data_IF_497644683551
#
_entry.id   IF_497644683551
#
_cell.length_a   1.000
_cell.length_b   1.000
_cell.length_c   1.000
_cell.angle_alpha   90.00
_cell.angle_beta   90.00
_cell.angle_gamma   90.00
#
_symmetry.space_group_name_H-M   'P 1'
#
loop_
_entity.id
_entity.type
_entity.pdbx_description
1 polymer ?
#
# COMPACT_ATOMS: atom_id res chain seq x y z
N UNK A 1 -7.81 -36.74 -4.79
CA UNK A 1 -6.85 -37.03 -5.93
C UNK A 1 -6.28 -35.19 -5.50
N UNK A 2 -5.24 -35.10 -5.37
CA UNK A 2 -4.29 -33.70 -4.97
C UNK A 2 -3.60 -33.42 -6.27
N UNK A 3 -3.86 -32.71 -7.27
CA UNK A 3 -3.40 -32.57 -8.09
C UNK A 3 -2.27 -31.70 -7.74
N UNK A 4 -1.24 -31.91 -7.77
CA UNK A 4 -0.08 -31.71 -7.41
C UNK A 4 0.29 -30.12 -8.48
N UNK A 5 0.10 -28.91 -7.47
CA UNK A 5 0.16 -27.80 -8.67
C UNK A 5 1.50 -27.73 -8.91
N UNK A 6 1.88 -27.33 -10.27
CA UNK A 6 2.99 -26.72 -11.15
C UNK A 6 3.23 -25.39 -10.37
N UNK A 7 4.09 -25.06 -9.60
CA UNK A 7 4.67 -24.15 -9.15
C UNK A 7 5.60 -23.07 -10.11
N UNK A 8 6.14 -23.91 -10.92
CA UNK A 8 6.69 -22.79 -11.79
C UNK A 8 5.92 -22.62 -12.67
N UNK A 9 4.71 -23.10 -12.86
CA UNK A 9 3.93 -22.37 -14.03
C UNK A 9 2.90 -21.76 -13.97
N UNK A 10 2.54 -21.63 -12.46
CA UNK A 10 1.91 -20.61 -11.43
C UNK A 10 2.98 -19.30 -11.29
N UNK A 11 4.21 -19.59 -11.03
CA UNK A 11 5.41 -18.28 -10.52
C UNK A 11 5.29 -17.27 -12.02
N UNK A 12 5.06 -18.48 -13.07
CA UNK A 12 5.51 -17.68 -14.99
C UNK A 12 4.05 -16.78 -14.52
N UNK A 13 2.85 -17.12 -14.59
CA UNK A 13 1.58 -16.62 -14.64
C UNK A 13 1.19 -15.72 -13.84
N UNK A 14 1.62 -15.62 -12.63
CA UNK A 14 1.58 -14.31 -11.81
C UNK A 14 2.67 -13.26 -12.14
N UNK A 15 3.78 -13.57 -12.72
CA UNK A 15 5.09 -12.66 -13.16
C UNK A 15 4.16 -11.66 -14.46
N UNK A 16 3.55 -12.65 -14.94
CA UNK A 16 2.86 -11.91 -16.11
C UNK A 16 1.51 -11.39 -15.88
N UNK A 17 0.61 -11.53 -15.31
CA UNK A 17 -0.06 -10.62 -14.61
C UNK A 17 0.15 -9.53 -13.83
N UNK A 18 1.63 -9.55 -13.19
CA UNK A 18 1.98 -8.55 -12.33
C UNK A 18 1.40 -8.84 -11.07
N UNK A 19 1.54 -10.00 -10.40
CA UNK A 19 1.25 -9.76 -8.90
C UNK A 19 2.45 -10.25 -7.72
N UNK A 20 3.02 -9.59 -7.76
CA UNK A 20 4.43 -9.49 -7.26
C UNK A 20 3.97 -10.11 -5.58
N UNK A 21 3.07 -9.71 -5.07
CA UNK A 21 2.64 -9.71 -3.82
C UNK A 21 2.21 -11.42 -4.13
N UNK A 22 1.12 -11.45 -4.59
CA UNK A 22 0.64 -12.82 -4.64
C UNK A 22 1.65 -14.38 -4.77
N UNK A 23 2.60 -13.67 -5.80
CA UNK A 23 4.21 -14.71 -6.06
C UNK A 23 4.39 -15.07 -4.78
N UNK A 24 4.98 -14.07 -4.08
CA UNK A 24 5.49 -13.96 -2.54
C UNK A 24 4.88 -15.01 -1.63
N UNK A 25 3.38 -14.40 -1.43
CA UNK A 25 2.93 -15.20 -0.22
C UNK A 25 1.45 -16.60 -0.45
N UNK A 26 1.39 -17.07 -1.64
CA UNK A 26 0.47 -17.67 -1.68
C UNK A 26 0.48 -19.00 -1.24
N UNK A 27 1.71 -19.33 -1.29
CA UNK A 27 2.38 -20.99 -0.24
C UNK A 27 1.67 -20.45 1.01
N UNK A 28 1.70 -19.28 1.74
CA UNK A 28 1.93 -18.93 3.01
C UNK A 28 0.39 -19.16 3.46
N UNK A 29 -0.25 -18.24 2.54
CA UNK A 29 -1.74 -18.41 2.86
C UNK A 29 -2.38 -19.28 2.93
N UNK A 30 -2.24 -20.06 1.83
CA UNK A 30 -2.64 -21.52 1.07
C UNK A 30 -2.31 -22.63 2.15
N UNK A 31 -1.41 -22.58 3.09
CA UNK A 31 -1.21 -23.41 3.72
C UNK A 31 -1.80 -23.16 5.18
N UNK A 32 -2.02 -21.67 5.13
CA UNK A 32 -2.69 -21.45 6.79
C UNK A 32 -4.67 -21.27 6.26
N UNK A 33 -4.89 -21.27 4.57
CA UNK A 33 -6.00 -21.85 4.48
C UNK A 33 -6.56 -22.49 5.04
N UNK A 34 -5.96 -23.97 4.27
CA UNK A 34 -6.11 -25.30 4.39
C UNK A 34 -5.82 -26.01 6.04
N UNK A 35 -5.30 -25.33 6.67
CA UNK A 35 -5.18 -25.52 8.30
C UNK A 35 -6.14 -25.06 8.49
N UNK A 36 -6.80 -23.89 8.55
CA UNK A 36 -7.92 -22.94 9.22
C UNK A 36 -9.35 -23.67 8.52
N UNK A 37 -9.44 -24.04 7.19
CA UNK A 37 -10.15 -24.58 6.41
C UNK A 37 -11.10 -23.22 5.98
N UNK A 38 -10.40 -22.35 5.30
CA UNK A 38 -11.22 -21.63 4.74
C UNK A 38 -12.00 -21.73 3.61
N UNK A 39 -13.31 -20.72 3.26
CA UNK A 39 -13.62 -21.11 1.84
C UNK A 39 -13.00 -20.13 1.05
N UNK A 40 -12.85 -21.30 -0.33
CA UNK A 40 -12.50 -20.57 -1.55
C UNK A 40 -12.22 -19.05 -1.59
N UNK A 41 -13.67 -18.25 -1.29
CA UNK A 41 -13.38 -16.95 -1.84
C UNK A 41 -12.49 -16.22 -0.60
N UNK A 42 -12.53 -16.77 0.66
CA UNK A 42 -11.60 -16.07 1.72
C UNK A 42 -10.06 -16.20 1.17
N UNK A 43 -9.75 -17.19 1.03
CA UNK A 43 -8.67 -17.30 0.20
C UNK A 43 -8.37 -16.51 -0.77
N UNK A 44 -8.61 -16.31 -1.65
CA UNK A 44 -8.88 -15.45 -2.71
C UNK A 44 -9.35 -13.82 -2.40
N UNK A 45 -10.15 -13.29 -1.08
CA UNK A 45 -10.23 -11.89 -1.04
C UNK A 45 -8.71 -11.90 0.20
N UNK A 46 -8.36 -12.51 0.70
CA UNK A 46 -6.71 -12.41 1.09
C UNK A 46 -5.78 -11.79 0.81
N UNK A 47 -5.47 -12.90 -0.43
CA UNK A 47 -4.57 -12.67 -1.96
C UNK A 47 -4.67 -11.63 -2.15
N UNK A 48 -5.58 -11.07 -2.99
CA UNK A 48 -6.10 -9.54 -3.27
C UNK A 48 -6.17 -8.61 -2.46
N UNK A 49 -6.21 -8.78 -1.35
CA UNK A 49 -5.99 -7.28 -0.42
C UNK A 49 -4.62 -7.70 0.13
N UNK A 50 -4.03 -8.41 -0.12
CA UNK A 50 -2.13 -8.36 0.11
C UNK A 50 -1.66 -8.14 -0.96
N UNK A 51 -1.92 -8.04 -2.50
CA UNK A 51 -1.65 -7.93 -3.45
C UNK A 51 -1.76 -6.06 -3.68
N UNK A 52 -2.89 -5.85 -3.34
CA UNK A 52 -3.75 -4.01 -3.01
C UNK A 52 -2.71 -3.59 -2.10
N UNK A 53 -2.20 -3.67 -1.11
CA UNK A 53 -1.87 -3.20 0.17
C UNK A 53 -0.01 -2.98 -0.67
N UNK A 54 0.45 -4.19 -1.29
CA UNK A 54 1.81 -3.76 -1.87
C UNK A 54 2.15 -2.91 -2.98
N UNK A 55 0.71 -2.80 -3.62
CA UNK A 55 0.86 -1.64 -4.48
C UNK A 55 0.83 -0.31 -4.27
N UNK A 56 -0.06 -0.40 -3.15
CA UNK A 56 -0.23 0.98 -2.85
C UNK A 56 1.38 1.34 -2.11
N UNK A 57 1.68 0.43 -1.08
CA UNK A 57 2.91 0.55 -0.56
C UNK A 57 3.64 1.34 -1.10
N UNK A 58 4.32 0.89 -2.37
CA UNK A 58 4.96 0.81 -3.35
C UNK A 58 4.76 1.89 -4.36
N UNK A 59 3.88 2.26 -4.53
CA UNK A 59 3.12 3.38 -4.81
C UNK A 59 3.74 4.71 -4.29
N UNK A 60 3.28 4.65 -3.28
CA UNK A 60 3.55 5.26 -2.10
C UNK A 60 5.40 5.51 -2.06
N UNK A 61 6.28 4.69 -1.89
CA UNK A 61 7.84 4.90 -1.99
C UNK A 61 7.83 5.02 -2.88
N UNK A 62 7.41 4.81 -4.67
CA UNK A 62 8.64 5.66 -5.54
C UNK A 62 7.84 6.68 -5.25
N UNK A 63 6.59 7.80 -4.71
CA UNK A 63 5.88 9.34 -5.14
C UNK A 63 7.07 9.57 -3.84
N UNK A 64 7.64 9.10 -2.93
CA UNK A 64 8.21 9.59 -2.03
C UNK A 64 10.08 9.61 -2.48
N UNK A 65 10.21 8.79 -3.12
CA UNK A 65 11.91 8.77 -3.63
C UNK A 65 11.87 10.02 -5.02
N UNK A 66 10.66 9.59 -5.77
CA UNK A 66 10.67 10.87 -6.87
C UNK A 66 10.54 11.91 -6.25
N UNK A 67 10.02 12.57 -4.79
CA UNK A 67 9.73 13.98 -4.44
C UNK A 67 11.26 14.31 -4.03
N UNK A 68 12.37 13.47 -3.89
CA UNK A 68 13.84 13.62 -3.31
C UNK A 68 13.72 14.64 -2.35
N UNK A 69 12.96 14.17 -1.17
CA UNK A 69 12.63 15.15 0.09
C UNK A 69 14.03 14.46 1.15
N UNK A 70 14.78 15.44 1.90
CA UNK A 70 15.53 15.56 2.79
C UNK A 70 14.92 13.71 3.92
N UNK A 71 15.55 12.81 3.73
CA UNK A 71 15.26 12.06 5.15
C UNK A 71 14.90 12.62 6.36
N UNK A 72 13.85 12.18 6.75
CA UNK A 72 12.88 12.95 7.92
C UNK A 72 12.23 14.05 7.52
N UNK A 73 12.36 15.10 6.61
CA UNK A 73 11.37 16.20 5.91
C UNK A 73 9.87 15.51 5.92
N UNK A 74 9.49 15.66 7.06
CA UNK A 74 7.75 14.65 7.32
C UNK A 74 7.06 15.92 7.72
N UNK A 75 5.57 16.35 7.55
CA UNK A 75 5.08 16.69 8.76
C UNK A 75 4.44 16.39 10.01
N UNK A 76 5.28 15.11 10.23
CA UNK A 76 5.50 14.90 11.62
C UNK A 76 6.57 15.31 12.44
N UNK A 77 7.70 15.89 11.69
CA UNK A 77 8.96 16.36 12.17
C UNK A 77 8.65 17.60 12.14
N UNK A 78 8.07 18.37 11.28
CA UNK A 78 7.51 19.79 11.21
C UNK A 78 7.58 20.31 12.51
N UNK A 79 8.69 21.70 13.08
CA UNK A 79 8.23 22.49 14.30
C UNK A 79 7.72 23.44 13.71
N UNK A 80 6.12 23.67 14.20
CA UNK A 80 5.17 24.38 14.03
C UNK A 80 5.46 25.28 15.13
N UNK A 81 6.35 25.33 16.32
CA UNK A 81 6.18 26.56 16.84
C UNK A 81 7.08 27.61 16.27
N UNK A 82 8.53 26.57 15.73
CA UNK A 82 9.21 27.68 15.17
C UNK A 82 8.64 28.61 14.01
N UNK A 83 7.26 28.22 13.38
CA UNK A 83 6.35 29.65 12.49
C UNK A 83 4.81 29.63 13.18
N UNK A 84 5.03 30.26 13.71
CA UNK A 84 3.70 30.78 14.42
C UNK A 84 2.32 30.85 13.64
N UNK A 85 2.59 31.32 11.95
CA UNK A 85 1.28 31.98 11.15
C UNK A 85 0.98 30.63 10.54
N UNK A 86 1.66 29.15 10.96
CA UNK A 86 1.04 28.15 10.65
C UNK A 86 0.38 27.18 11.17
N UNK A 87 -0.90 26.77 10.97
CA UNK A 87 -1.51 26.42 11.90
C UNK A 87 -1.49 24.92 11.84
N UNK A 88 -1.20 23.94 12.95
CA UNK A 88 -0.59 22.57 12.70
C UNK A 88 -2.35 22.34 12.57
N UNK A 89 -3.13 22.93 13.43
CA UNK A 89 -4.68 21.71 13.14
C UNK A 89 -5.19 22.03 11.78
N UNK A 90 -4.96 23.26 10.77
CA UNK A 90 -5.54 23.14 9.81
C UNK A 90 -4.47 22.13 9.05
N UNK A 91 -3.02 21.81 9.06
CA UNK A 91 -2.38 20.97 8.41
C UNK A 91 -2.64 20.05 8.50
N UNK A 92 -2.84 19.31 10.17
CA UNK A 92 -3.63 18.35 10.17
C UNK A 92 -4.53 17.71 9.54
N UNK A 93 -5.54 18.90 9.39
CA UNK A 93 -7.01 18.48 8.90
C UNK A 93 -7.21 18.18 7.67
N UNK A 94 -5.92 19.01 6.71
CA UNK A 94 -5.79 18.69 5.60
C UNK A 94 -5.16 17.29 5.42
N UNK A 95 -4.47 17.13 5.85
CA UNK A 95 -3.91 15.74 5.56
C UNK A 95 -4.70 13.94 5.79
N UNK A 96 -5.80 14.66 7.01
CA UNK A 96 -6.85 13.43 7.86
C UNK A 96 -7.83 13.50 6.64
N UNK A 97 -8.02 14.57 6.09
CA UNK A 97 -9.37 14.85 5.15
C UNK A 97 -8.30 14.14 3.87
N UNK A 98 -10.01 13.85 3.03
CA UNK A 98 -9.68 13.54 1.80
C UNK A 98 -10.47 14.50 0.88
N UNK A 99 -11.49 15.06 1.47
CA UNK A 99 -12.19 16.09 0.58
C UNK A 99 -11.93 17.19 -0.37
N UNK A 100 -10.40 17.26 -0.56
CA UNK A 100 -9.96 18.04 -1.05
C UNK A 100 -9.49 16.65 -2.39
N UNK A 101 -9.23 15.98 -2.29
CA UNK A 101 -9.17 14.87 -3.35
C UNK A 101 -10.27 14.54 -4.02
N UNK A 102 -11.85 14.76 -3.33
CA UNK A 102 -12.90 14.21 -3.88
C UNK A 102 -13.09 15.58 -4.96
N UNK A 103 -13.16 16.50 -4.36
CA UNK A 103 -13.53 18.39 -4.92
C UNK A 103 -12.22 18.35 -6.23
N UNK A 104 -11.10 17.46 -6.41
CA UNK A 104 -10.46 17.89 -7.44
C UNK A 104 -9.77 19.05 -7.12
N UNK A 105 -9.72 19.39 -5.86
CA UNK A 105 -8.45 20.58 -5.26
C UNK A 105 -7.34 20.49 -5.56
N UNK A 106 -6.41 21.28 -5.59
CA UNK A 106 -4.97 21.38 -5.93
C UNK A 106 -4.00 21.62 -4.32
N UNK A 107 -3.65 21.14 -3.51
CA UNK A 107 -3.11 21.17 -2.43
C UNK A 107 -1.91 21.70 -2.44
N UNK A 108 -0.69 22.68 -2.61
CA UNK A 108 0.94 23.34 -2.43
C UNK A 108 1.04 23.58 -1.19
N UNK A 109 2.17 23.14 -1.25
CA UNK A 109 3.26 23.21 -0.17
C UNK A 109 4.59 24.32 -0.62
N UNK A 110 4.85 25.25 -0.10
CA UNK A 110 6.24 25.96 -0.83
C UNK A 110 6.75 26.11 0.36
N UNK A 111 8.70 25.58 0.56
CA UNK A 111 9.07 25.54 1.59
C UNK A 111 10.20 24.89 1.50
#
# INVERSE_FOLDING_TARGET
MSDTIDVTRLTLMLNELRLPAIKQLWEKIAARSDKDGWPAARFLATLAEHELAERDRRRLERHLGDAKLLPGKTLATFDFEAVPMVSKAQAMALCAGDAWLEQGANLILLG
#
